data_IF_606339591061
#
_entry.id   IF_606339591061
#
_cell.length_a   1.000
_cell.length_b   1.000
_cell.length_c   1.000
_cell.angle_alpha   90.00
_cell.angle_beta   90.00
_cell.angle_gamma   90.00
#
_symmetry.space_group_name_H-M   'P 1'
#
loop_
_entity.id
_entity.type
_entity.pdbx_description
1 polymer ?
#
# COMPACT_ATOMS: atom_id res chain seq x y z
N UNK A 1 60.22 -56.37 -7.43
CA UNK A 1 60.26 -54.83 -6.85
C UNK A 1 59.38 -54.24 -7.12
N UNK A 2 57.99 -54.58 -7.90
CA UNK A 2 57.35 -53.91 -8.57
C UNK A 2 55.62 -53.75 -7.81
N UNK A 3 54.93 -54.97 -7.07
CA UNK A 3 54.21 -55.00 -6.52
C UNK A 3 53.81 -54.35 -5.52
N UNK A 4 55.08 -53.62 -4.61
CA UNK A 4 54.99 -53.04 -3.35
C UNK A 4 54.50 -51.25 -3.65
N UNK A 5 54.56 -50.87 -5.01
CA UNK A 5 54.27 -49.79 -5.14
C UNK A 5 52.87 -49.43 -5.58
N UNK A 6 51.93 -50.29 -5.92
CA UNK A 6 50.60 -50.59 -6.30
C UNK A 6 49.93 -50.34 -5.46
N UNK A 7 50.12 -50.97 -4.56
CA UNK A 7 49.21 -51.24 -2.74
C UNK A 7 49.10 -49.84 -2.48
N UNK A 8 50.53 -49.25 -2.04
CA UNK A 8 50.33 -47.67 -1.47
C UNK A 8 50.06 -46.44 -2.06
N UNK A 9 49.66 -46.75 -3.49
CA UNK A 9 48.89 -45.88 -4.44
C UNK A 9 47.61 -45.96 -3.97
N UNK A 10 46.86 -47.09 -3.93
CA UNK A 10 45.47 -47.23 -3.60
C UNK A 10 44.97 -46.91 -2.30
N UNK A 11 45.61 -46.96 -1.48
CA UNK A 11 45.52 -46.79 -0.03
C UNK A 11 45.69 -45.02 0.28
N UNK A 12 46.39 -44.51 -0.09
CA UNK A 12 46.74 -42.61 -0.69
C UNK A 12 45.71 -42.62 -1.47
N UNK A 13 45.17 -42.92 -2.05
CA UNK A 13 44.08 -43.06 -3.14
C UNK A 13 42.39 -43.12 -2.48
N UNK A 14 42.03 -43.76 -1.44
CA UNK A 14 40.93 -43.96 -0.33
C UNK A 14 41.27 -42.82 0.63
N UNK A 15 42.75 -42.68 1.01
CA UNK A 15 42.43 -41.26 1.78
C UNK A 15 42.29 -40.15 1.59
N UNK A 16 42.46 -39.78 0.09
CA UNK A 16 42.10 -38.43 -0.62
C UNK A 16 40.79 -38.48 -0.48
N UNK A 17 40.15 -39.79 -1.07
CA UNK A 17 38.47 -40.20 -1.20
C UNK A 17 37.60 -39.56 0.06
N UNK A 18 38.38 -40.13 1.01
CA UNK A 18 37.93 -40.18 2.25
C UNK A 18 37.57 -38.57 2.87
N UNK A 19 39.14 -37.77 2.66
CA UNK A 19 39.41 -36.44 2.78
C UNK A 19 38.23 -35.57 2.40
N UNK A 20 38.32 -35.81 0.98
CA UNK A 20 37.72 -35.11 -0.03
C UNK A 20 36.08 -35.20 0.33
N UNK A 21 35.20 -36.29 1.08
CA UNK A 21 33.96 -36.32 0.93
C UNK A 21 33.59 -35.85 2.45
N UNK A 22 34.39 -36.16 3.50
CA UNK A 22 34.49 -35.50 4.33
C UNK A 22 34.52 -33.48 4.23
N UNK A 23 35.51 -33.27 3.72
CA UNK A 23 35.21 -31.75 3.26
C UNK A 23 34.27 -31.13 2.71
N UNK A 24 33.47 -32.05 1.60
CA UNK A 24 32.54 -31.18 1.19
C UNK A 24 31.42 -31.30 1.69
N UNK A 25 31.31 -32.67 2.54
CA UNK A 25 30.15 -32.97 3.97
C UNK A 25 29.96 -31.09 4.29
N UNK A 26 31.24 -31.36 4.85
CA UNK A 26 31.39 -29.99 5.79
C UNK A 26 30.75 -28.61 5.31
N UNK A 27 31.18 -28.49 3.81
CA UNK A 27 31.08 -27.34 2.65
C UNK A 27 29.39 -26.96 2.54
N UNK A 28 28.77 -28.87 2.54
CA UNK A 28 27.59 -28.46 2.35
C UNK A 28 26.76 -28.16 3.54
N UNK A 29 27.09 -28.31 4.66
CA UNK A 29 26.79 -28.22 5.88
C UNK A 29 26.54 -26.56 6.28
N UNK A 30 28.05 -26.16 6.07
CA UNK A 30 28.28 -24.82 6.42
C UNK A 30 26.90 -23.77 5.88
N UNK A 31 27.44 -24.09 4.31
CA UNK A 31 26.24 -23.38 2.92
C UNK A 31 25.18 -23.57 3.38
N UNK A 32 24.46 -24.84 3.81
CA UNK A 32 23.17 -24.90 4.49
C UNK A 32 22.62 -24.06 5.46
N UNK A 33 23.50 -24.04 6.59
CA UNK A 33 23.81 -23.56 7.92
C UNK A 33 22.90 -21.92 7.41
N UNK A 34 24.34 -21.42 6.65
CA UNK A 34 24.47 -19.75 5.84
C UNK A 34 22.81 -19.17 5.32
N UNK A 35 22.75 -20.43 4.32
CA UNK A 35 21.59 -20.09 4.23
C UNK A 35 19.71 -20.43 4.39
N UNK A 36 20.29 -21.21 5.43
CA UNK A 36 18.83 -20.66 6.26
C UNK A 36 18.58 -19.85 7.52
N UNK A 37 20.09 -19.40 7.66
CA UNK A 37 20.29 -18.05 8.53
C UNK A 37 19.72 -16.43 7.56
N UNK A 38 20.28 -16.66 6.44
CA UNK A 38 19.92 -15.62 5.80
C UNK A 38 18.90 -15.33 5.02
N UNK A 39 17.98 -16.66 4.74
CA UNK A 39 16.72 -16.59 4.52
C UNK A 39 15.94 -16.06 5.54
N UNK A 40 16.11 -16.74 6.99
CA UNK A 40 15.28 -16.18 8.02
C UNK A 40 14.77 -14.75 8.22
N UNK A 41 15.89 -13.77 8.35
CA UNK A 41 16.64 -12.88 8.27
C UNK A 41 15.74 -12.09 7.17
N UNK A 42 16.14 -12.12 5.32
CA UNK A 42 15.71 -11.74 5.11
C UNK A 42 13.96 -11.22 4.97
N UNK A 43 13.10 -12.97 5.75
CA UNK A 43 11.90 -13.00 5.56
C UNK A 43 11.35 -11.96 6.67
N UNK A 44 12.07 -12.07 7.72
CA UNK A 44 11.81 -11.02 9.13
C UNK A 44 11.70 -9.37 8.82
N UNK A 45 13.00 -9.48 7.62
CA UNK A 45 12.77 -7.84 7.70
C UNK A 45 12.16 -7.10 6.56
N UNK A 46 11.42 -8.34 5.61
CA UNK A 46 10.32 -7.81 4.89
C UNK A 46 8.93 -7.93 5.52
N UNK A 47 8.77 -8.34 6.56
CA UNK A 47 7.47 -8.28 7.26
C UNK A 47 7.52 -7.02 8.36
N UNK A 48 8.87 -7.12 8.55
CA UNK A 48 9.27 -5.72 9.47
C UNK A 48 8.69 -4.65 8.28
N UNK A 49 9.32 -4.37 6.91
CA UNK A 49 9.27 -3.75 6.18
C UNK A 49 7.78 -3.03 6.23
N UNK A 50 7.02 -4.31 5.91
CA UNK A 50 5.40 -4.08 5.88
C UNK A 50 4.50 -3.54 6.64
N UNK A 51 5.07 -3.84 7.89
CA UNK A 51 4.82 -3.35 9.10
C UNK A 51 4.43 -1.84 9.47
N UNK A 52 5.91 -1.46 9.03
CA UNK A 52 6.31 -0.10 9.22
C UNK A 52 5.74 1.14 8.08
N UNK A 53 5.47 -0.09 6.90
CA UNK A 53 4.70 0.93 5.25
C UNK A 53 3.49 1.24 6.66
N UNK A 54 2.40 -0.33 6.63
CA UNK A 54 0.91 0.03 7.55
C UNK A 54 1.19 1.47 8.09
N UNK A 55 1.74 1.10 8.96
CA UNK A 55 1.90 2.13 10.40
C UNK A 55 2.13 3.60 9.78
N UNK A 56 3.17 4.02 8.29
CA UNK A 56 3.23 4.80 7.96
C UNK A 56 1.75 5.22 7.46
N UNK A 57 1.12 4.40 6.87
CA UNK A 57 -0.07 5.13 6.00
C UNK A 57 -0.69 5.22 7.08
N UNK A 58 -1.46 4.41 7.72
CA UNK A 58 -2.52 4.34 9.19
C UNK A 58 -2.53 6.20 9.27
N UNK A 59 -0.46 6.67 10.37
CA UNK A 59 -0.31 8.12 10.42
C UNK A 59 -0.97 9.00 9.51
N UNK A 60 -0.63 8.91 8.14
CA UNK A 60 -1.02 10.12 7.46
C UNK A 60 -2.51 10.23 6.99
N UNK A 61 -2.99 8.85 7.08
CA UNK A 61 -4.45 9.00 7.17
C UNK A 61 -5.66 9.51 8.33
N UNK A 62 -4.90 9.33 9.28
CA UNK A 62 -5.51 10.19 10.67
C UNK A 62 -6.24 11.17 10.52
N UNK A 63 -5.23 12.02 10.44
CA UNK A 63 -5.77 13.75 10.06
C UNK A 63 -7.03 13.68 9.22
N UNK A 64 -6.87 13.07 8.40
CA UNK A 64 -8.27 13.15 6.87
C UNK A 64 -9.43 12.28 7.52
N UNK A 65 -9.57 11.20 8.12
CA UNK A 65 -10.31 10.77 9.09
C UNK A 65 -10.96 11.90 9.69
N UNK A 66 -10.56 12.57 11.12
CA UNK A 66 -10.45 13.21 12.04
C UNK A 66 -11.57 15.30 11.00
N UNK A 67 -10.61 15.08 10.10
CA UNK A 67 -11.24 16.26 9.54
C UNK A 67 -12.40 15.73 8.39
N UNK A 68 -12.38 14.40 8.02
CA UNK A 68 -13.77 14.08 7.23
C UNK A 68 -15.29 14.26 8.75
N UNK A 69 -14.70 13.48 9.87
CA UNK A 69 -15.90 13.38 10.91
C UNK A 69 -15.79 14.83 11.27
N UNK A 70 -15.11 15.83 11.71
CA UNK A 70 -15.41 17.50 11.56
C UNK A 70 -16.55 17.78 10.30
N UNK A 71 -16.19 17.76 9.44
CA UNK A 71 -17.02 18.18 8.55
C UNK A 71 -18.43 17.46 7.82
N UNK A 72 -18.28 16.14 9.02
CA UNK A 72 -19.95 15.09 8.57
C UNK A 72 -21.13 16.28 8.96
N UNK A 73 -21.13 17.45 9.56
CA UNK A 73 -22.04 18.13 9.55
C UNK A 73 -22.58 18.99 9.11
N UNK A 74 -21.92 19.35 7.97
CA UNK A 74 -22.16 19.64 6.09
C UNK A 74 -23.14 19.01 5.69
N UNK A 75 -23.14 17.52 5.92
CA UNK A 75 -23.67 16.83 4.82
C UNK A 75 -25.30 17.01 4.67
N UNK A 76 -26.32 17.50 3.94
CA UNK A 76 -27.21 17.54 3.87
C UNK A 76 -27.44 19.55 3.58
N UNK A 77 -26.67 20.36 4.14
CA UNK A 77 -26.32 21.62 3.92
C UNK A 77 -26.77 22.55 2.61
N UNK A 78 -27.34 22.93 1.76
CA UNK A 78 -27.23 23.73 0.56
C UNK A 78 -26.05 23.80 -0.29
N UNK A 79 -25.57 23.34 -1.19
CA UNK A 79 -24.06 23.32 -2.16
C UNK A 79 -23.75 24.94 -2.04
N UNK A 80 -24.43 25.92 -2.43
CA UNK A 80 -24.14 27.69 -2.19
C UNK A 80 -23.59 28.05 -0.80
N UNK A 81 -23.87 26.90 0.39
CA UNK A 81 -23.84 28.00 1.50
C UNK A 81 -22.66 27.04 2.15
N UNK A 82 -22.02 25.56 1.98
CA UNK A 82 -21.45 24.64 2.44
C UNK A 82 -19.68 24.63 1.33
N UNK A 83 -20.04 25.05 -0.03
CA UNK A 83 -18.92 25.03 -0.70
C UNK A 83 -17.63 26.24 -0.47
N UNK A 84 -18.01 27.25 0.20
CA UNK A 84 -16.84 27.58 0.73
C UNK A 84 -15.98 27.47 1.92
N UNK A 85 -17.32 26.60 3.00
CA UNK A 85 -16.39 26.13 4.01
C UNK A 85 -15.58 24.83 3.40
N UNK A 86 -15.84 24.04 2.79
CA UNK A 86 -15.16 22.92 2.18
C UNK A 86 -13.59 23.56 1.76
N UNK A 87 -13.91 24.53 0.47
CA UNK A 87 -12.65 24.93 0.13
C UNK A 87 -11.57 25.73 1.04
N UNK A 88 -12.04 26.25 2.26
CA UNK A 88 -11.52 26.52 3.46
C UNK A 88 -10.80 25.15 3.74
N UNK A 89 -11.70 24.22 4.07
CA UNK A 89 -11.05 22.78 4.55
C UNK A 89 -9.67 22.17 3.52
N UNK A 90 -9.95 22.01 2.47
CA UNK A 90 -9.28 21.39 1.84
C UNK A 90 -7.61 22.43 1.37
N UNK A 91 -7.96 23.32 1.57
CA UNK A 91 -7.02 24.71 1.44
C UNK A 91 -5.87 24.42 2.89
N UNK A 92 -6.64 23.45 3.99
CA UNK A 92 -5.45 23.60 5.09
C UNK A 92 -5.25 21.73 4.66
N UNK A 93 -5.56 21.20 3.72
CA UNK A 93 -5.41 19.77 3.88
C UNK A 93 -4.01 19.69 2.31
N UNK A 94 -2.91 19.57 2.71
CA UNK A 94 -1.99 20.00 1.24
C UNK A 94 -2.49 18.38 0.42
N UNK A 95 -2.97 17.26 1.12
CA UNK A 95 -2.87 15.91 0.38
C UNK A 95 -4.65 16.08 -0.48
N UNK A 96 -5.22 16.90 0.38
CA UNK A 96 -7.07 16.74 -0.19
C UNK A 96 -6.97 17.11 -1.52
N UNK A 97 -7.52 16.89 -2.64
CA UNK A 97 -7.51 17.23 -3.75
C UNK A 97 -9.29 18.29 -4.09
N UNK A 98 -10.02 17.25 -3.33
CA UNK A 98 -11.41 18.00 -3.28
C UNK A 98 -12.37 16.99 -2.12
N UNK A 99 -13.38 17.43 -1.65
CA UNK A 99 -14.30 17.01 -0.73
C UNK A 99 -15.51 17.20 -1.58
N UNK A 100 -16.00 16.00 -1.37
CA UNK A 100 -17.66 15.72 -2.28
C UNK A 100 -18.69 15.42 -0.89
N UNK A 101 -19.93 16.00 -1.03
CA UNK A 101 -21.04 16.07 -0.15
C UNK A 101 -22.20 14.75 -0.75
N UNK A 102 -22.44 13.85 0.00
CA UNK A 102 -23.08 12.61 -0.80
C UNK A 102 -24.54 13.19 0.14
N UNK A 103 -25.63 13.26 -0.31
CA UNK A 103 -27.39 12.79 0.82
C UNK A 103 -28.11 12.32 -0.11
N UNK A 104 -28.56 11.10 0.45
CA UNK A 104 -29.65 10.28 -0.09
C UNK A 104 -29.06 9.88 -1.26
N UNK A 105 -28.15 9.16 -1.54
CA UNK A 105 -27.25 8.44 -2.43
C UNK A 105 -27.39 9.65 -3.59
N UNK A 106 -26.75 10.97 -3.38
CA UNK A 106 -26.68 11.58 -4.66
C UNK A 106 -25.58 12.38 -4.19
N UNK A 107 -24.48 12.75 -5.02
CA UNK A 107 -23.02 13.22 -4.99
C UNK A 107 -23.97 14.65 -5.49
N UNK A 108 -24.06 15.82 -4.20
CA UNK A 108 -24.72 16.72 -4.49
C UNK A 108 -23.76 17.89 -4.68
N UNK A 109 -22.89 18.17 -4.27
CA UNK A 109 -21.67 19.31 -3.72
C UNK A 109 -20.38 18.45 -3.80
N UNK A 110 -19.82 19.62 -4.97
CA UNK A 110 -18.33 19.28 -4.87
C UNK A 110 -17.69 21.13 -5.05
N UNK A 111 -16.31 20.99 -3.78
CA UNK A 111 -15.62 21.59 -2.89
C UNK A 111 -15.19 22.21 -4.42
N UNK A 112 -14.45 21.83 -5.42
CA UNK A 112 -13.90 22.44 -6.53
C UNK A 112 -14.93 23.00 -7.42
N UNK A 113 -15.88 21.83 -7.53
CA UNK A 113 -16.81 22.05 -8.97
C UNK A 113 -18.35 22.64 -8.27
N UNK A 114 -18.59 22.58 -7.48
CA UNK A 114 -20.01 23.32 -6.90
C UNK A 114 -20.86 22.30 -7.05
N UNK A 115 -21.90 22.81 -7.14
CA UNK A 115 -23.24 21.36 -7.71
C UNK A 115 -23.15 20.77 -8.20
N UNK A 116 -23.69 19.17 -8.17
CA UNK A 116 -23.53 17.92 -8.93
C UNK A 116 -25.04 17.27 -8.78
N UNK A 117 -24.99 16.34 -9.10
CA UNK A 117 -26.05 15.39 -9.33
C UNK A 117 -25.37 14.23 -10.15
N UNK A 118 -24.44 13.33 -9.00
CA UNK A 118 -24.08 12.64 -9.70
C UNK A 118 -24.48 11.05 -8.81
N UNK A 119 -25.27 10.18 -9.53
CA UNK A 119 -26.06 8.40 -8.32
C UNK A 119 -24.64 8.48 -7.57
N UNK A 120 -24.51 8.56 -6.33
CA UNK A 120 -23.35 7.53 -5.82
C UNK A 120 -23.02 6.36 -5.93
N UNK A 121 -23.95 5.76 -5.49
CA UNK A 121 -23.77 3.58 -5.64
C UNK A 121 -24.00 3.64 -6.70
N UNK A 122 -24.53 4.10 -8.10
CA UNK A 122 -23.73 3.79 -9.34
C UNK A 122 -22.47 4.40 -9.68
N UNK A 123 -21.65 5.25 -9.50
CA UNK A 123 -20.71 6.07 -9.61
C UNK A 123 -19.23 4.97 -8.38
N UNK A 124 -19.57 4.57 -7.79
CA UNK A 124 -18.62 4.24 -6.77
C UNK A 124 -19.07 3.19 -5.74
N UNK A 125 -19.59 1.84 -6.48
CA UNK A 125 -20.38 0.54 -5.68
C UNK A 125 -19.74 -0.18 -4.73
N UNK A 126 -18.13 -0.07 -4.95
CA UNK A 126 -17.39 -0.43 -4.06
C UNK A 126 -17.69 0.34 -2.59
N UNK A 127 -17.78 1.76 -2.69
CA UNK A 127 -17.93 2.34 -1.41
C UNK A 127 -18.91 2.12 -1.04
N UNK A 128 -20.40 2.04 -1.72
CA UNK A 128 -21.88 2.14 -1.78
C UNK A 128 -21.97 0.77 -0.69
N UNK A 129 -21.73 -0.25 -1.52
CA UNK A 129 -22.10 -1.85 -1.13
C UNK A 129 -21.40 -2.45 -0.35
N UNK A 130 -20.08 -2.71 -0.31
CA UNK A 130 -18.56 -3.40 0.44
C UNK A 130 -18.34 -3.09 1.13
N UNK A 131 -19.05 -2.05 1.85
CA UNK A 131 -18.42 -1.16 3.38
C UNK A 131 -17.12 -0.60 3.17
N UNK A 132 -16.26 -0.89 2.10
CA UNK A 132 -15.25 -0.24 1.68
C UNK A 132 -15.21 1.56 2.10
N UNK A 133 -14.48 1.81 3.40
CA UNK A 133 -14.04 3.17 3.37
C UNK A 133 -13.32 3.47 2.20
N UNK A 134 -12.28 2.97 1.37
CA UNK A 134 -11.18 3.45 0.71
C UNK A 134 -11.24 2.34 -0.09
N UNK A 135 -10.81 3.22 -1.53
CA UNK A 135 -10.54 2.25 -1.99
C UNK A 135 -9.73 3.45 -3.62
N UNK A 136 -8.84 2.70 -4.29
CA UNK A 136 -8.02 3.02 -5.21
C UNK A 136 -8.55 3.73 -6.63
N UNK A 137 -8.56 4.70 -6.83
CA UNK A 137 -8.73 5.07 -8.45
C UNK A 137 -8.05 6.15 -9.34
N UNK A 138 -8.10 6.04 -10.45
CA UNK A 138 -7.60 7.28 -11.53
C UNK A 138 -8.96 8.58 -11.46
N UNK A 139 -8.20 9.59 -11.03
CA UNK A 139 -8.76 10.72 -11.17
C UNK A 139 -9.82 11.14 -12.50
N UNK A 140 -10.70 11.21 -12.78
CA UNK A 140 -11.48 11.69 -14.17
C UNK A 140 -11.85 13.37 -14.81
N UNK A 141 -11.66 14.17 -13.54
CA UNK A 141 -12.90 14.98 -13.65
C UNK A 141 -10.87 16.01 -13.31
N UNK A 142 -10.59 16.12 -12.27
CA UNK A 142 -9.65 17.29 -11.84
C UNK A 142 -8.42 16.90 -12.73
N UNK A 143 -7.60 16.04 -12.42
CA UNK A 143 -6.42 15.95 -12.99
C UNK A 143 -6.60 14.04 -13.59
N UNK A 144 -7.02 14.02 -14.68
CA UNK A 144 -7.30 13.13 -15.49
C UNK A 144 -6.25 11.94 -15.93
N UNK A 145 -6.21 10.64 -15.53
CA UNK A 145 -5.76 9.68 -15.13
C UNK A 145 -4.89 9.69 -14.06
N UNK A 146 -4.33 10.31 -13.06
CA UNK A 146 -3.90 10.57 -12.26
C UNK A 146 -4.26 9.77 -10.66
N UNK A 147 -3.28 9.29 -10.41
CA UNK A 147 -3.75 8.11 -9.11
C UNK A 147 -4.66 8.94 -8.03
N UNK A 148 -5.41 8.36 -7.19
CA UNK A 148 -6.22 9.19 -6.51
C UNK A 148 -6.82 7.74 -5.57
N UNK A 149 -7.09 8.10 -3.89
CA UNK A 149 -7.31 7.31 -3.31
C UNK A 149 -8.74 8.34 -2.57
N UNK A 150 -9.89 7.54 -2.81
CA UNK A 150 -11.29 7.78 -2.49
C UNK A 150 -11.45 7.36 -0.64
N UNK A 151 -11.65 8.07 -0.23
CA UNK A 151 -11.59 7.97 1.60
C UNK A 151 -13.28 8.14 1.50
N UNK A 152 -14.05 7.58 1.61
CA UNK A 152 -15.33 7.26 2.51
C UNK A 152 -15.62 7.74 3.80
N UNK A 153 -16.12 8.20 4.22
CA UNK A 153 -16.73 9.06 5.46
C UNK A 153 -18.67 8.61 5.38
N UNK A 154 -19.35 7.65 6.30
CA UNK A 154 -20.70 8.10 6.40
C UNK A 154 -21.32 8.72 7.38
N UNK A 155 -22.03 9.16 6.88
CA UNK A 155 -23.08 10.24 8.16
C UNK A 155 -24.01 9.35 9.17
N UNK A 156 -24.18 8.09 8.24
CA UNK A 156 -25.38 7.04 8.55
C UNK A 156 -25.18 5.89 8.39
N UNK A 157 -25.53 4.95 8.67
CA UNK A 157 -25.79 3.42 9.00
C UNK A 157 -26.11 3.20 7.56
N UNK A 158 -27.32 3.57 6.91
CA UNK A 158 -27.60 3.16 5.93
C UNK A 158 -26.48 3.52 4.69
N UNK A 159 -25.29 4.10 4.75
CA UNK A 159 -24.56 3.91 3.84
C UNK A 159 -24.78 5.15 2.68
N UNK A 160 -25.91 5.83 2.50
CA UNK A 160 -26.56 6.59 1.67
C UNK A 160 -26.05 8.42 1.69
N UNK A 161 -25.68 8.75 2.82
CA UNK A 161 -25.29 10.04 3.37
C UNK A 161 -23.77 9.87 3.60
N UNK A 162 -22.66 10.89 3.51
CA UNK A 162 -21.54 11.13 3.83
C UNK A 162 -20.60 12.20 3.18
N UNK A 163 -19.44 11.90 3.55
CA UNK A 163 -18.40 12.63 2.54
C UNK A 163 -17.55 11.83 1.60
N UNK A 164 -17.40 11.76 0.72
CA UNK A 164 -16.35 11.64 -0.19
C UNK A 164 -15.01 12.05 -0.50
N UNK A 165 -13.49 11.71 0.53
CA UNK A 165 -12.61 12.44 -0.06
C UNK A 165 -11.84 12.11 -1.11
N UNK A 166 -11.32 13.21 -2.24
CA UNK A 166 -10.35 12.75 -3.05
C UNK A 166 -9.20 13.02 -2.79
N UNK A 167 -7.84 12.15 -2.51
CA UNK A 167 -6.50 12.17 -1.88
C UNK A 167 -5.54 12.14 -2.93
N UNK A 168 -5.20 13.06 -3.05
CA UNK A 168 -3.49 12.63 -4.25
C UNK A 168 -2.32 11.91 -3.09
N UNK A 169 -2.02 10.64 -4.17
CA UNK A 169 -1.40 9.57 -3.68
C UNK A 169 -0.03 9.59 -4.33
N UNK A 170 -0.12 10.63 -5.54
CA UNK A 170 1.21 10.34 -6.46
C UNK A 170 2.57 10.54 -5.46
N UNK A 171 2.36 11.98 -4.78
CA UNK A 171 3.39 12.37 -3.54
C UNK A 171 3.99 11.71 -2.55
N UNK A 172 2.51 10.84 -2.19
CA UNK A 172 3.25 9.96 -0.99
C UNK A 172 3.54 8.49 -1.15
N UNK A 173 2.72 7.96 -2.37
CA UNK A 173 3.34 6.67 -3.19
C UNK A 173 4.97 6.84 -3.03
N UNK A 174 5.55 7.59 -2.94
CA UNK A 174 7.55 7.44 -3.20
C UNK A 174 7.32 7.57 -1.74
N UNK A 175 7.02 8.10 -1.23
CA UNK A 175 7.60 7.94 0.48
C UNK A 175 7.10 6.62 1.00
N UNK A 176 6.03 6.29 1.11
CA UNK A 176 5.68 4.86 1.79
C UNK A 176 6.04 3.85 1.23
N UNK A 177 6.51 4.04 -0.03
CA UNK A 177 7.02 2.86 -0.60
C UNK A 177 8.51 3.04 -0.73
N UNK A 178 9.44 3.84 -0.16
CA UNK A 178 10.79 4.18 -0.32
C UNK A 178 11.44 2.58 0.22
N UNK A 179 12.21 1.93 -0.73
CA UNK A 179 12.63 0.38 -0.34
C UNK A 179 13.66 0.30 0.22
N UNK A 180 13.66 -0.17 1.34
CA UNK A 180 14.90 -1.05 1.99
C UNK A 180 15.98 -1.53 1.28
N UNK A 181 16.77 -1.63 0.62
CA UNK A 181 17.56 -2.35 0.18
C UNK A 181 18.66 -3.00 1.04
N UNK A 182 19.26 -3.84 0.97
CA UNK A 182 18.97 -5.10 0.08
C UNK A 182 17.71 -5.67 -0.37
N UNK A 183 16.91 -5.92 0.77
CA UNK A 183 15.96 -6.30 1.71
C UNK A 183 14.43 -6.41 0.57
N UNK A 184 14.60 -5.13 0.14
CA UNK A 184 13.10 -4.86 -0.42
C UNK A 184 13.49 -4.22 -1.76
N UNK A 185 13.86 -4.68 -3.15
CA UNK A 185 13.94 -3.84 -3.92
C UNK A 185 13.17 -3.08 -4.51
N UNK A 186 11.70 -3.16 -4.61
CA UNK A 186 10.93 -2.27 -4.92
C UNK A 186 9.31 -3.17 -4.25
N UNK A 187 8.53 -1.75 -4.55
CA UNK A 187 6.82 -1.79 -3.63
C UNK A 187 6.53 -0.83 -4.48
N UNK A 188 5.34 -1.55 -5.08
CA UNK A 188 4.36 -1.09 -6.01
C UNK A 188 2.93 -0.82 -5.59
N UNK A 189 2.28 0.04 -5.59
CA UNK A 189 0.90 0.51 -5.60
C UNK A 189 0.04 -0.09 -7.00
N UNK A 190 -0.71 -1.20 -7.04
CA UNK A 190 -1.26 -1.14 -8.32
C UNK A 190 -2.81 -1.13 -8.32
N UNK A 191 -2.91 0.23 -9.14
CA UNK A 191 -4.56 0.42 -9.12
C UNK A 191 -5.23 0.82 -10.32
N UNK A 192 -6.22 -0.35 -10.55
CA UNK A 192 -6.78 -0.65 -11.67
C UNK A 192 -5.45 -1.57 -13.01
N UNK A 193 -4.61 -2.12 -13.00
CA UNK A 193 -3.49 -2.07 -13.69
C UNK A 193 -2.69 -1.45 -13.92
N UNK A 194 -2.36 -0.24 -13.62
CA UNK A 194 -1.51 0.69 -13.94
C UNK A 194 -0.84 0.44 -11.83
N UNK A 195 0.46 0.72 -12.18
CA UNK A 195 1.76 0.58 -11.22
C UNK A 195 2.36 1.63 -10.89
N UNK A 196 1.79 2.29 -10.06
CA UNK A 196 2.56 3.56 -9.23
C UNK A 196 4.06 3.30 -8.18
#
# INVERSE_FOLDING_TARGET
MFMAQQSVGQFRRKRVLIALSIATVVLILTLAFRYIEEKSRIEQQAMDFADKAIMRFDRMFSPLEVSANNTLGLVGVPCQDVRFPLIEKISSLQTVRAILLVDNDVLYCSSIYGPRTIPFSQTYPDLAFNSQRMTLATDEYLLKGSPILLLWTPKSLDNRSGILQVINIEMMSNYLLEPQLPWVERAVFNVNGESL
#
